data_IF_940964859500
#
_entry.id   IF_940964859500
#
_cell.length_a   1.000
_cell.length_b   1.000
_cell.length_c   1.000
_cell.angle_alpha   90.00
_cell.angle_beta   90.00
_cell.angle_gamma   90.00
#
_symmetry.space_group_name_H-M   'P 1'
#
loop_
_entity.id
_entity.type
_entity.pdbx_description
1 polymer ?
#
# COMPACT_ATOMS: atom_id res chain seq x y z
N UNK A 1 7.09 11.49 11.54
CA UNK A 1 6.40 10.64 10.09
C UNK A 1 4.95 11.36 10.08
N UNK A 2 4.51 12.34 10.17
CA UNK A 2 3.60 13.00 9.95
C UNK A 2 3.86 13.80 8.30
N UNK A 3 4.80 14.67 8.67
CA UNK A 3 5.87 15.38 7.62
C UNK A 3 6.31 14.95 6.43
N UNK A 4 7.11 13.87 6.50
CA UNK A 4 7.57 13.03 5.50
C UNK A 4 5.87 11.98 5.07
N UNK A 5 5.34 11.49 5.18
CA UNK A 5 3.88 10.91 5.02
C UNK A 5 3.09 11.77 3.93
N UNK A 6 3.36 13.27 4.40
CA UNK A 6 2.94 14.42 3.56
C UNK A 6 3.63 14.69 2.59
N UNK A 7 4.72 14.50 3.11
CA UNK A 7 6.06 14.43 1.75
C UNK A 7 5.99 13.87 0.34
N UNK A 8 5.93 12.65 0.84
CA UNK A 8 5.21 11.36 -0.66
C UNK A 8 4.42 11.40 -0.99
N UNK A 9 3.04 11.83 -0.62
CA UNK A 9 1.92 12.40 -1.31
C UNK A 9 1.93 13.74 -1.74
N UNK A 10 2.97 14.69 -1.34
CA UNK A 10 2.70 16.18 -2.15
C UNK A 10 4.00 15.76 -3.55
N UNK A 11 4.89 15.44 -3.31
CA UNK A 11 5.75 15.19 -4.30
C UNK A 11 6.28 13.80 -5.17
N UNK A 12 5.40 13.07 -4.78
CA UNK A 12 5.22 11.78 -5.73
C UNK A 12 3.62 11.73 -6.52
N UNK A 13 3.90 11.90 -7.89
CA UNK A 13 3.18 11.56 -8.34
C UNK A 13 2.04 10.01 -8.53
N UNK A 14 0.59 10.42 -8.47
CA UNK A 14 0.26 8.89 -8.37
C UNK A 14 -0.33 8.47 -9.78
N UNK A 15 0.51 7.15 -10.06
CA UNK A 15 0.29 6.32 -11.33
C UNK A 15 -0.50 5.48 -11.13
N UNK A 16 -1.66 4.71 -11.18
CA UNK A 16 -2.06 3.41 -11.07
C UNK A 16 -1.20 2.55 -12.07
N UNK A 17 -1.09 1.30 -11.81
CA UNK A 17 -0.21 0.32 -11.89
C UNK A 17 -0.72 -1.46 -11.55
N UNK A 18 -1.59 -1.88 -12.44
CA UNK A 18 -2.22 -2.71 -12.57
C UNK A 18 -1.28 -4.38 -12.18
N UNK A 19 -0.42 -4.19 -12.91
CA UNK A 19 0.76 -5.18 -13.58
C UNK A 19 2.42 -4.86 -13.06
N UNK A 20 2.67 -5.84 -13.30
CA UNK A 20 4.56 -5.82 -12.85
C UNK A 20 5.21 -5.91 -11.36
N UNK A 21 5.56 -6.09 -10.76
CA UNK A 21 6.51 -5.97 -9.51
C UNK A 21 6.75 -4.56 -9.06
N UNK A 22 6.76 -4.20 -8.15
CA UNK A 22 6.96 -2.83 -7.44
C UNK A 22 8.94 -2.51 -8.28
N UNK A 23 8.41 -1.21 -7.85
CA UNK A 23 9.93 -0.73 -7.89
C UNK A 23 10.59 -0.72 -6.66
N UNK A 24 11.61 -1.03 -7.37
CA UNK A 24 13.27 -0.77 -6.06
C UNK A 24 12.92 0.77 -5.43
N UNK A 25 12.88 1.07 -4.01
CA UNK A 25 12.44 2.30 -3.65
C UNK A 25 13.60 3.44 -4.14
N UNK A 26 15.01 3.36 -4.26
CA UNK A 26 15.65 3.83 -5.31
C UNK A 26 15.23 4.30 -6.79
N UNK A 27 13.99 3.01 -6.88
CA UNK A 27 13.49 3.51 -8.57
C UNK A 27 12.31 4.45 -8.60
N UNK A 28 11.98 4.07 -7.44
CA UNK A 28 10.21 5.24 -7.24
C UNK A 28 10.67 6.38 -6.88
N UNK A 29 11.96 6.69 -5.50
CA UNK A 29 12.00 8.19 -5.92
C UNK A 29 12.87 8.52 -7.00
N UNK A 30 13.14 7.85 -7.99
CA UNK A 30 14.29 8.72 -8.95
C UNK A 30 12.78 8.76 -10.19
N UNK A 31 11.81 8.13 -10.34
CA UNK A 31 10.86 8.26 -11.27
C UNK A 31 9.75 9.80 -10.69
N UNK A 32 10.41 9.69 -9.47
CA UNK A 32 9.03 10.75 -8.81
C UNK A 32 7.43 10.14 -9.14
N UNK A 33 7.53 8.95 -9.58
CA UNK A 33 5.87 8.47 -9.87
C UNK A 33 5.92 6.71 -9.26
N UNK A 34 4.20 6.73 -9.32
CA UNK A 34 3.80 4.99 -8.67
C UNK A 34 2.83 5.12 -8.17
N UNK A 35 2.58 3.92 -7.85
CA UNK A 35 1.06 3.22 -7.45
C UNK A 35 1.55 3.09 -5.44
N UNK A 36 0.28 2.96 -4.97
CA UNK A 36 0.67 1.93 -3.22
C UNK A 36 1.51 1.56 -3.53
N UNK A 37 1.74 0.38 -3.95
CA UNK A 37 2.91 -0.83 -4.17
C UNK A 37 3.97 -0.19 -4.31
N UNK A 38 4.29 0.59 -5.06
CA UNK A 38 5.33 1.45 -4.93
C UNK A 38 5.66 1.58 -4.47
N UNK A 39 4.95 3.01 -3.68
CA UNK A 39 5.19 4.48 -2.51
C UNK A 39 5.30 3.57 -0.64
N UNK A 40 4.47 2.25 -0.71
CA UNK A 40 4.56 1.52 0.54
C UNK A 40 6.26 1.24 0.36
N UNK A 41 6.70 0.14 -0.22
CA UNK A 41 8.37 -0.79 -0.16
C UNK A 41 8.96 0.66 0.03
N UNK A 42 8.97 2.29 -0.58
CA UNK A 42 9.69 3.29 -0.31
C UNK A 42 9.39 3.77 1.09
N UNK A 43 8.64 4.55 1.36
CA UNK A 43 8.37 4.57 2.75
C UNK A 43 9.00 4.13 3.87
N UNK A 44 8.38 2.26 3.65
CA UNK A 44 9.24 1.81 4.74
C UNK A 44 10.68 1.72 4.73
N UNK A 45 11.28 1.46 3.54
CA UNK A 45 13.20 1.56 3.62
C UNK A 45 13.30 3.20 4.27
N UNK A 46 12.73 3.96 3.75
CA UNK A 46 13.02 6.02 4.51
C UNK A 46 12.92 5.56 5.63
N UNK A 47 12.00 5.08 6.48
CA UNK A 47 11.68 4.95 7.91
C UNK A 47 13.06 3.97 8.47
N UNK A 48 13.21 2.76 8.29
CA UNK A 48 14.10 1.66 8.22
C UNK A 48 15.14 2.57 8.73
N UNK A 49 15.46 2.86 7.48
CA UNK A 49 17.32 4.01 7.51
C UNK A 49 17.57 5.09 7.88
N UNK A 50 16.12 5.29 8.77
CA UNK A 50 15.96 6.56 9.53
C UNK A 50 15.68 5.74 11.50
N UNK A 51 16.45 4.67 11.59
CA UNK A 51 16.12 4.03 12.71
C UNK A 51 14.35 3.71 13.15
N UNK A 52 13.44 3.91 12.47
CA UNK A 52 12.04 3.50 13.00
C UNK A 52 11.78 1.90 12.19
N UNK A 53 11.52 0.97 13.25
CA UNK A 53 10.37 -0.14 12.71
C UNK A 53 9.09 0.22 11.92
N UNK A 54 9.59 -0.44 11.15
CA UNK A 54 8.35 -0.49 9.66
C UNK A 54 8.38 -1.23 9.10
N UNK A 55 7.09 -1.47 8.79
CA UNK A 55 6.52 -2.80 8.26
C UNK A 55 5.49 -2.66 7.25
N UNK A 56 5.16 -3.44 6.10
CA UNK A 56 4.24 -2.98 5.30
C UNK A 56 2.84 -3.47 5.64
N UNK A 57 2.04 -3.00 5.03
CA UNK A 57 0.46 -3.46 5.21
C UNK A 57 -0.19 -3.88 3.75
N UNK A 58 -1.45 -4.70 3.78
CA UNK A 58 -2.58 -4.70 2.55
C UNK A 58 -3.58 -4.68 2.96
N UNK A 59 -4.81 -4.47 2.54
CA UNK A 59 -6.18 -4.29 2.71
C UNK A 59 -7.04 -3.86 1.92
N UNK A 60 -7.84 -3.25 2.58
CA UNK A 60 -9.31 -2.37 1.94
C UNK A 60 -9.59 -1.17 2.83
N UNK A 61 -9.68 -0.13 1.70
CA UNK A 61 -10.55 1.38 2.72
C UNK A 61 -11.56 1.14 2.29
N UNK A 62 -12.22 1.06 3.55
CA UNK A 62 -13.55 1.67 3.37
C UNK A 62 -14.35 3.01 3.53
N UNK A 63 -14.78 3.49 2.30
CA UNK A 63 -14.94 4.80 1.99
C UNK A 63 -16.79 4.90 1.82
N UNK A 64 -17.47 3.65 2.33
CA UNK A 64 -18.92 3.60 1.74
C UNK A 64 -19.88 5.24 2.52
N UNK A 65 -19.29 6.05 3.42
CA UNK A 65 -19.86 7.14 3.82
C UNK A 65 -19.38 8.53 3.28
N UNK A 66 -18.44 8.18 1.95
CA UNK A 66 -17.63 9.38 1.03
C UNK A 66 -18.59 9.49 -0.17
N UNK A 67 -18.90 10.88 -0.79
CA UNK A 67 -19.45 10.31 -1.74
C UNK A 67 -18.25 10.35 -2.68
N UNK A 68 -18.35 9.39 -4.06
CA UNK A 68 -17.34 8.97 -5.03
C UNK A 68 -16.52 9.70 -5.50
N UNK A 69 -16.93 10.87 -5.21
CA UNK A 69 -15.95 11.85 -5.98
C UNK A 69 -14.75 12.50 -4.80
N UNK A 70 -14.98 11.99 -3.32
CA UNK A 70 -14.08 12.19 -2.47
C UNK A 70 -13.50 10.96 -1.88
N UNK A 71 -13.37 9.71 -2.84
CA UNK A 71 -13.11 8.20 -2.11
C UNK A 71 -11.79 8.62 -2.61
N UNK A 72 -10.95 8.43 -1.15
CA UNK A 72 -9.22 7.80 -1.74
C UNK A 72 -8.62 6.63 -2.13
N UNK A 73 -9.74 5.72 -2.59
CA UNK A 73 -9.57 4.61 -3.07
C UNK A 73 -11.20 3.47 -2.85
N UNK A 74 -11.21 3.55 -4.56
CA UNK A 74 -12.27 3.25 -5.07
C UNK A 74 -12.41 1.47 -4.96
N UNK A 75 -12.85 1.12 -3.23
CA UNK A 75 -12.96 -0.04 -2.87
C UNK A 75 -12.11 -1.51 -3.50
N UNK A 76 -11.11 -0.73 -3.60
CA UNK A 76 -9.76 -1.32 -4.47
C UNK A 76 -8.87 -1.90 -3.31
N UNK A 77 -8.27 -2.94 -3.39
CA UNK A 77 -6.98 -3.66 -2.52
C UNK A 77 -6.11 -2.34 -2.46
N UNK A 78 -5.26 -2.07 -1.48
CA UNK A 78 -4.46 -0.38 -0.74
C UNK A 78 -3.54 -1.48 0.00
N UNK A 79 -2.34 -0.34 -0.27
CA UNK A 79 -0.91 -0.94 0.68
C UNK A 79 -0.31 0.31 1.40
N UNK A 80 -0.04 0.02 2.40
CA UNK A 80 0.54 0.67 3.58
C UNK A 80 1.56 1.11 3.93
N UNK A 81 2.28 1.70 5.27
CA UNK A 81 3.05 1.19 6.09
C UNK A 81 2.29 1.26 7.32
N UNK A 82 3.04 0.34 8.31
CA UNK A 82 2.82 0.89 9.66
C UNK A 82 4.42 0.59 10.35
N UNK A 83 4.56 1.64 11.42
CA UNK A 83 5.55 2.15 11.93
C UNK A 83 5.30 2.05 13.63
N UNK A 84 6.72 1.35 14.02
CA UNK A 84 5.89 1.18 15.37
C UNK A 84 6.94 2.47 15.87
N UNK A 85 6.15 2.81 16.83
CA UNK A 85 6.23 4.25 17.94
C UNK A 85 6.38 3.22 19.43
N UNK A 86 7.77 3.72 20.52
CA UNK A 86 7.60 3.17 21.45
C UNK A 86 6.51 3.81 22.68
N UNK A 87 5.67 3.34 23.11
CA UNK A 87 4.09 3.68 23.92
C UNK A 87 3.35 3.88 23.24
N UNK A 88 3.33 3.53 21.60
CA UNK A 88 1.73 3.73 20.87
C UNK A 88 1.93 2.26 19.90
N UNK A 89 2.18 1.80 19.89
CA UNK A 89 2.25 0.03 19.29
C UNK A 89 2.63 0.57 17.42
N UNK A 90 1.98 -0.36 16.85
CA UNK A 90 2.11 0.19 15.29
C UNK A 90 0.90 0.94 15.06
N UNK A 91 1.33 2.13 14.30
CA UNK A 91 0.75 3.23 13.46
C UNK A 91 0.28 3.06 12.06
N UNK A 92 -0.54 2.82 11.10
CA UNK A 92 -0.67 2.75 9.75
C UNK A 92 -0.53 4.30 9.36
N UNK A 93 0.07 4.77 8.40
CA UNK A 93 0.43 5.56 7.55
C UNK A 93 0.66 5.62 6.33
N UNK A 94 -0.40 5.77 5.38
CA UNK A 94 -0.65 5.56 4.12
C UNK A 94 0.59 7.15 3.05
N UNK A 95 1.04 7.06 2.28
CA UNK A 95 1.96 7.78 1.87
C UNK A 95 0.72 8.21 0.67
N UNK A 96 0.70 7.25 0.20
CA UNK A 96 -0.41 7.32 -1.08
C UNK A 96 -1.04 8.62 -0.96
N UNK A 97 -1.95 8.38 0.18
CA UNK A 97 -3.03 9.61 0.45
C UNK A 97 -2.41 10.55 1.51
N UNK A 98 -1.09 10.40 1.86
CA UNK A 98 -1.02 11.31 2.78
C UNK A 98 -1.32 11.68 4.09
N UNK A 99 -1.73 10.08 4.88
CA UNK A 99 -2.99 10.44 6.02
C UNK A 99 -2.32 9.17 6.99
N UNK A 100 -2.85 9.48 8.16
CA UNK A 100 -2.82 8.09 8.99
C UNK A 100 -3.59 7.68 8.80
N UNK A 101 -3.39 6.16 8.66
CA UNK A 101 -4.57 5.03 8.83
C UNK A 101 -5.72 5.13 10.11
N UNK A 102 -6.91 5.22 9.82
CA UNK A 102 -7.85 4.97 10.93
C UNK A 102 -8.86 4.14 10.52
N UNK A 103 -9.85 3.81 11.36
CA UNK A 103 -10.87 3.00 11.13
C UNK A 103 -11.68 2.63 10.03
N UNK A 104 -11.15 2.73 9.04
CA UNK A 104 -11.77 2.77 7.09
C UNK A 104 -10.77 2.06 6.67
N UNK A 105 -9.49 2.10 7.72
CA UNK A 105 -8.23 1.07 6.86
C UNK A 105 -8.47 -0.55 7.57
N UNK A 106 -9.36 -1.68 7.00
CA UNK A 106 -9.25 -2.72 6.82
C UNK A 106 -8.04 -3.65 6.62
N UNK A 107 -7.26 -3.79 7.65
CA UNK A 107 -5.60 -5.11 7.22
C UNK A 107 -6.31 -6.46 7.30
N UNK A 108 -5.75 -7.15 5.97
CA UNK A 108 -5.90 -8.32 5.58
C UNK A 108 -4.37 -9.22 6.23
N UNK A 109 -3.18 -7.97 5.74
CA UNK A 109 -2.00 -8.84 5.81
C UNK A 109 -1.41 -7.87 5.84
N UNK A 110 0.08 -7.86 7.15
CA UNK A 110 1.58 -7.60 7.48
C UNK A 110 2.22 -8.05 7.04
N UNK A 111 3.63 -7.54 6.50
CA UNK A 111 4.83 -8.33 6.42
C UNK A 111 5.92 -7.06 6.17
N UNK A 112 7.29 -7.79 5.75
CA UNK A 112 8.43 -7.26 5.72
C UNK A 112 8.44 -6.93 4.14
N UNK A 113 8.32 -7.43 3.29
CA UNK A 113 8.06 -7.56 2.05
C UNK A 113 7.05 -7.37 1.36
N UNK A 114 7.32 -6.99 0.19
CA UNK A 114 5.78 -6.47 -1.02
C UNK A 114 5.06 -7.98 -0.94
N UNK A 115 5.96 -9.45 -1.25
CA UNK A 115 5.37 -10.62 -1.36
C UNK A 115 4.85 -11.27 -0.21
N UNK A 116 4.66 -10.98 0.88
CA UNK A 116 4.19 -11.10 2.35
C UNK A 116 2.88 -10.34 2.00
N UNK A 117 2.69 -9.07 1.84
CA UNK A 117 1.30 -8.55 1.74
C UNK A 117 0.61 -8.71 0.52
N UNK A 118 1.01 -9.61 -0.50
CA UNK A 118 0.18 -10.14 -1.68
C UNK A 118 -0.96 -11.00 -1.45
N UNK A 119 -1.83 -10.28 -1.79
CA UNK A 119 -3.54 -10.71 -1.76
C UNK A 119 -3.37 -12.37 -2.29
N UNK A 120 -2.72 -12.50 -3.52
CA UNK A 120 -2.77 -13.61 -4.02
C UNK A 120 -1.12 -14.03 -4.73
N UNK A 121 -1.40 -15.49 -4.14
CA UNK A 121 -0.03 -15.69 -4.69
C UNK A 121 0.74 -16.96 -4.87
N UNK A 122 1.17 -17.60 -5.72
CA UNK A 122 0.96 -19.01 -6.60
C UNK A 122 2.07 -18.62 -7.20
N UNK A 123 2.45 -20.54 -7.70
CA UNK A 123 2.98 -20.96 -9.06
C UNK A 123 2.57 -21.95 -9.81
N UNK A 124 2.88 -21.74 -10.65
CA UNK A 124 2.67 -23.29 -11.64
C UNK A 124 3.07 -23.77 -12.46
N UNK A 125 2.80 -25.22 -12.54
CA UNK A 125 4.57 -25.55 -13.72
C UNK A 125 3.73 -25.77 -14.94
N UNK A 126 4.44 -25.81 -16.26
CA UNK A 126 3.68 -26.23 -17.49
C UNK A 126 4.90 -26.31 -18.51
N UNK A 127 4.79 -26.61 -19.51
CA UNK A 127 5.57 -26.78 -20.72
C UNK A 127 6.03 -25.14 -21.69
N UNK A 128 4.72 -24.30 -21.41
CA UNK A 128 4.15 -23.17 -21.71
C UNK A 128 4.01 -22.06 -21.20
N UNK A 129 3.78 -20.80 -21.37
CA UNK A 129 3.33 -19.63 -20.24
C UNK A 129 1.65 -19.74 -20.72
N UNK A 130 1.05 -19.70 -19.70
CA UNK A 130 -0.10 -19.97 -19.80
C UNK A 130 -0.80 -18.63 -19.62
N UNK A 131 -1.90 -17.79 -20.28
CA UNK A 131 -2.52 -16.80 -20.04
C UNK A 131 -3.34 -16.78 -18.71
N UNK A 132 -3.17 -16.05 -17.40
CA UNK A 132 -3.68 -16.06 -16.55
C UNK A 132 -4.56 -14.68 -16.68
N UNK A 133 -5.95 -14.91 -16.06
CA UNK A 133 -6.71 -13.89 -15.88
C UNK A 133 -7.01 -13.33 -14.05
N UNK A 134 -6.65 -12.88 -13.07
CA UNK A 134 -7.33 -11.88 -12.22
C UNK A 134 -8.53 -11.62 -11.92
N UNK A 135 -9.73 -11.68 -12.07
CA UNK A 135 -10.63 -10.97 -11.31
C UNK A 135 -11.20 -11.05 -9.64
N UNK A 136 -10.94 -10.01 -9.33
CA UNK A 136 -11.46 -9.37 -7.85
C UNK A 136 -12.90 -9.01 -7.84
N UNK A 137 -13.67 -9.45 -7.01
CA UNK A 137 -14.77 -8.69 -6.34
C UNK A 137 -14.79 -8.35 -4.68
N UNK A 138 -14.75 -7.13 -3.94
CA UNK A 138 -15.42 -6.79 -3.19
C UNK A 138 -16.03 -5.95 -2.94
N UNK A 139 -16.79 -6.40 -1.51
CA UNK A 139 -18.26 -6.16 -1.43
C UNK A 139 -17.75 -5.64 0.05
N UNK A 140 -17.60 -4.75 0.86
CA UNK A 140 -17.72 -4.27 2.28
C UNK A 140 -19.34 -3.73 2.83
N UNK A 141 -19.84 -4.37 3.90
CA UNK A 141 -20.75 -3.81 4.00
C UNK A 141 -21.12 -2.87 6.04
N UNK A 142 -21.65 -2.31 6.19
CA UNK A 142 -21.32 -2.00 7.42
C UNK A 142 -22.39 -3.03 8.29
N UNK A 143 -22.42 -3.40 8.97
CA UNK A 143 -23.13 -4.06 9.96
C UNK A 143 -24.05 -3.34 11.09
#
# INVERSE_FOLDING_TARGET
LVNLTRWVHENLEYERRDEGEPFPPAETLRRGKGSCRDFGPFFAEVLRRNGVAARLASGFVWEGDKAPGDRRAESALHAWVEAFLPGAGWIGLDPTNGVFCDHHFVTTAVGLNHADISPVAGTYYGKKAIPSTLAAKLEVQKA
#
